data_IF_228289021053
#
_entry.id   IF_228289021053
#
_cell.length_a   1.000
_cell.length_b   1.000
_cell.length_c   1.000
_cell.angle_alpha   90.00
_cell.angle_beta   90.00
_cell.angle_gamma   90.00
#
_symmetry.space_group_name_H-M   'P 1'
#
loop_
_entity.id
_entity.type
_entity.pdbx_description
1 polymer ?
#
# COMPACT_ATOMS: atom_id res chain seq x y z
N UNK A 1 -11.78 15.31 1.89
CA UNK A 1 -11.27 15.46 2.94
C UNK A 1 -10.81 14.42 4.23
N UNK A 2 -10.81 12.91 3.24
CA UNK A 2 -10.06 11.94 4.11
C UNK A 2 -8.70 11.40 2.99
N UNK A 3 -7.93 11.72 3.42
CA UNK A 3 -6.53 11.15 2.96
C UNK A 3 -6.11 11.66 1.51
N UNK A 4 -5.03 12.90 1.84
CA UNK A 4 -4.33 13.33 0.34
C UNK A 4 -3.59 11.90 -0.17
N UNK A 5 -3.91 11.58 -0.99
CA UNK A 5 -3.02 10.43 -1.66
C UNK A 5 -1.60 10.22 -1.90
N UNK A 6 -0.69 11.60 -1.55
CA UNK A 6 0.33 11.56 -0.70
C UNK A 6 0.98 10.26 0.37
N UNK A 7 0.06 9.98 1.22
CA UNK A 7 0.35 8.84 2.29
C UNK A 7 0.46 8.03 2.06
N UNK A 8 0.83 7.54 0.99
CA UNK A 8 1.47 6.18 0.70
C UNK A 8 2.02 5.27 -0.24
N UNK A 9 2.79 4.48 0.56
CA UNK A 9 3.61 3.92 -1.02
C UNK A 9 3.67 2.19 -0.77
N UNK A 10 3.17 1.68 -2.20
CA UNK A 10 2.92 0.62 -2.66
C UNK A 10 4.50 -0.21 -3.43
N UNK A 11 4.71 -1.58 -3.39
CA UNK A 11 5.69 -2.24 -4.39
C UNK A 11 5.28 -3.73 -3.93
N UNK A 12 5.02 -4.07 -5.53
CA UNK A 12 4.88 -5.44 -5.40
C UNK A 12 5.10 -5.69 -6.37
N UNK A 13 6.00 -6.94 -6.20
CA UNK A 13 7.31 -6.80 -7.13
C UNK A 13 6.63 -8.83 -7.88
N UNK A 14 5.38 -8.81 -8.56
CA UNK A 14 5.25 -9.95 -8.88
C UNK A 14 4.63 -11.24 -8.11
N UNK A 15 4.43 -11.05 -7.05
CA UNK A 15 4.17 -12.35 -5.94
C UNK A 15 6.00 -12.51 -5.56
N UNK A 16 6.70 -11.60 -5.46
CA UNK A 16 7.82 -12.18 -5.14
C UNK A 16 7.93 -11.50 -3.52
N UNK A 17 7.24 -10.05 -3.51
CA UNK A 17 7.81 -9.06 -2.69
C UNK A 17 6.53 -8.11 -2.27
N UNK A 18 6.15 -8.35 -1.05
CA UNK A 18 4.82 -7.22 -1.01
C UNK A 18 5.63 -5.72 -0.06
N UNK A 19 5.66 -4.65 -0.50
CA UNK A 19 5.64 -3.48 0.63
C UNK A 19 4.95 -3.10 0.24
N UNK A 20 4.01 -2.20 1.51
CA UNK A 20 3.18 -1.76 1.77
C UNK A 20 2.77 -0.49 3.11
N UNK A 21 3.02 0.64 2.73
CA UNK A 21 2.98 0.83 3.64
C UNK A 21 2.23 2.63 3.69
N UNK A 22 1.53 2.68 5.25
CA UNK A 22 0.42 4.30 5.47
C UNK A 22 1.09 4.72 5.60
N UNK A 23 1.59 5.99 5.26
CA UNK A 23 2.18 7.37 6.48
C UNK A 23 1.37 7.91 6.87
N UNK A 24 1.78 8.31 8.18
CA UNK A 24 1.14 8.99 9.13
C UNK A 24 0.72 10.53 9.00
N UNK A 25 0.44 11.25 9.72
CA UNK A 25 0.48 12.43 9.83
C UNK A 25 1.63 13.16 10.38
N UNK A 26 2.26 12.24 10.60
CA UNK A 26 3.50 12.87 11.89
C UNK A 26 4.47 11.47 11.55
N UNK A 27 5.88 12.19 11.70
CA UNK A 27 7.18 10.65 10.69
C UNK A 27 7.46 9.66 12.28
N UNK A 28 6.71 9.66 12.90
CA UNK A 28 6.66 8.25 14.15
C UNK A 28 5.78 7.73 13.81
N UNK A 29 4.04 7.98 13.00
CA UNK A 29 3.21 7.01 13.22
C UNK A 29 3.27 6.55 11.25
N UNK A 30 3.90 5.69 11.40
CA UNK A 30 4.07 5.08 9.97
C UNK A 30 3.95 3.82 10.07
N UNK A 31 2.60 3.32 9.57
CA UNK A 31 2.38 1.66 9.99
C UNK A 31 3.05 1.02 8.40
N UNK A 32 4.10 0.12 8.18
CA UNK A 32 4.51 -0.81 7.32
C UNK A 32 4.31 -2.30 7.35
N UNK A 33 3.69 -2.95 6.06
CA UNK A 33 4.09 -4.30 5.86
C UNK A 33 4.95 -4.47 5.07
N UNK A 34 5.62 -5.34 5.40
CA UNK A 34 6.77 -6.00 4.82
C UNK A 34 6.28 -7.76 4.56
N UNK A 35 6.05 -8.55 3.20
CA UNK A 35 6.47 -9.41 3.68
C UNK A 35 6.38 -10.25 1.96
N UNK A 36 7.05 -11.64 2.36
CA UNK A 36 7.37 -12.17 1.07
C UNK A 36 6.41 -13.72 0.90
N UNK A 37 5.52 -14.30 2.15
CA UNK A 37 4.59 -14.66 2.00
C UNK A 37 3.70 -14.47 0.37
N UNK A 38 3.40 -15.50 0.03
CA UNK A 38 2.66 -16.04 -0.72
C UNK A 38 0.99 -15.60 -0.54
N UNK A 39 0.70 -16.58 0.67
CA UNK A 39 -0.21 -16.48 1.38
C UNK A 39 -0.81 -15.13 2.07
N UNK A 40 -0.12 -13.87 2.47
CA UNK A 40 -0.03 -12.33 2.93
C UNK A 40 -0.71 -11.81 1.45
N UNK A 41 0.47 -11.73 0.76
CA UNK A 41 0.66 -10.90 -0.28
C UNK A 41 -1.08 -11.19 -1.22
N UNK A 42 -1.58 -12.78 -1.11
CA UNK A 42 -3.04 -12.80 -1.62
C UNK A 42 -3.97 -12.42 -0.92
N UNK A 43 -3.90 -12.26 0.30
CA UNK A 43 -5.12 -11.55 0.91
C UNK A 43 -4.88 -10.21 0.70
N UNK A 44 -3.49 -9.17 0.74
CA UNK A 44 -4.12 -8.15 0.92
C UNK A 44 -3.76 -7.38 -0.51
N UNK A 45 -3.60 -8.00 -1.77
CA UNK A 45 -4.01 -7.43 -2.69
C UNK A 45 -5.00 -6.98 -3.33
N UNK A 46 -5.97 -6.96 -2.97
CA UNK A 46 -7.24 -6.30 -2.99
C UNK A 46 -6.76 -5.25 -2.85
N UNK A 47 -6.65 -4.57 -1.28
CA UNK A 47 -6.52 -4.15 -0.67
C UNK A 47 -5.45 -2.99 -1.21
N UNK A 48 -3.83 -3.93 -1.99
CA UNK A 48 -3.26 -2.57 -2.69
C UNK A 48 -3.42 -2.24 -3.69
N UNK A 49 -4.57 -2.92 -4.71
CA UNK A 49 -5.31 -2.55 -6.19
C UNK A 49 -5.68 -1.70 -5.80
N UNK A 50 -6.65 -1.83 -4.93
CA UNK A 50 -7.56 -0.30 -4.55
C UNK A 50 -6.89 0.95 -3.91
N UNK A 51 -5.78 0.95 -3.18
CA UNK A 51 -4.71 1.66 -3.32
C UNK A 51 -4.02 2.89 -4.30
N UNK A 52 -3.64 1.81 -5.10
CA UNK A 52 -3.12 1.71 -6.16
C UNK A 52 -3.98 2.65 -7.35
N UNK A 53 -5.32 2.01 -7.40
CA UNK A 53 -6.31 2.22 -8.48
C UNK A 53 -6.79 4.00 -7.94
N UNK A 54 -6.75 3.87 -6.95
CA UNK A 54 -7.38 5.58 -6.46
C UNK A 54 -6.17 6.62 -6.73
N UNK A 55 -4.38 5.95 -6.40
CA UNK A 55 -3.67 6.89 -6.49
C UNK A 55 -3.77 7.96 -7.80
N UNK A 56 -4.15 7.47 -9.04
CA UNK A 56 -4.13 7.32 -10.50
C UNK A 56 -5.40 8.07 -10.28
N UNK A 57 -5.41 9.72 -10.25
CA UNK A 57 -6.52 10.35 -10.64
C UNK A 57 -7.33 9.73 -11.80
N UNK A 58 -8.65 9.23 -11.90
CA UNK A 58 -9.46 8.78 -12.99
C UNK A 58 -9.95 10.30 -12.76
N UNK A 59 -9.75 11.01 -13.88
CA UNK A 59 -10.23 12.57 -14.33
C UNK A 59 -11.69 12.27 -14.58
#
# INVERSE_FOLDING_TARGET
RLYDQKDRFVIDRDGEELLFAIIGKNETNNLVIHTRDSKHQRLLRSLVMEGWLRSRKLD
#
